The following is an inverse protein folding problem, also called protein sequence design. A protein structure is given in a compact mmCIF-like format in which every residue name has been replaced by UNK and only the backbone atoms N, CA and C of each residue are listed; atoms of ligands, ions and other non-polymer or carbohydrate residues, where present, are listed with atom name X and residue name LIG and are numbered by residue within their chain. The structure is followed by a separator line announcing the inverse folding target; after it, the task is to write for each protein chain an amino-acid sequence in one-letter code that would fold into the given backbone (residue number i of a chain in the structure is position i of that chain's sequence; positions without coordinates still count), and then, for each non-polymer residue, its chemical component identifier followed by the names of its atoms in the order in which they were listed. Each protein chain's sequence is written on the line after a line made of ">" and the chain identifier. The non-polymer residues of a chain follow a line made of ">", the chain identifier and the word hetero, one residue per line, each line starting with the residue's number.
data_IF_102797850414
#
_entry.id   IF_102797850414
#
_cell.length_a   1.000
_cell.length_b   1.000
_cell.length_c   1.000
_cell.angle_alpha   90.00
_cell.angle_beta   90.00
_cell.angle_gamma   90.00
#
_symmetry.space_group_name_H-M   'P 1'
#
loop_
_entity.id
_entity.type
_entity.pdbx_description
1 polymer ?
#
# COMPACT_ATOMS: atom_id res chain seq x y z
N UNK A 1 7.92 -16.66 -1.34
CA UNK A 1 8.57 -16.41 -2.54
C UNK A 1 8.91 -15.34 -3.35
N UNK A 2 9.50 -14.85 -3.13
CA UNK A 2 9.85 -13.67 -3.43
C UNK A 2 9.96 -13.08 -4.84
N UNK A 3 10.30 -13.56 -5.97
CA UNK A 3 9.83 -13.90 -7.27
C UNK A 3 8.95 -13.31 -8.17
N UNK A 4 7.97 -13.68 -7.32
CA UNK A 4 6.33 -13.33 -7.97
C UNK A 4 6.18 -11.97 -7.16
N UNK A 5 6.19 -11.64 -5.98
CA UNK A 5 6.22 -10.73 -5.97
C UNK A 5 6.82 -9.83 -6.38
N UNK A 6 7.72 -9.67 -6.36
CA UNK A 6 8.42 -8.90 -7.41
C UNK A 6 8.28 -8.36 -9.14
N UNK A 7 7.58 -9.92 -9.25
CA UNK A 7 7.12 -9.51 -10.46
C UNK A 7 6.20 -8.61 -11.03
N UNK A 8 4.82 -9.04 -9.57
CA UNK A 8 3.35 -8.50 -9.74
C UNK A 8 3.92 -6.79 -9.28
N UNK A 9 4.82 -6.53 -8.42
CA UNK A 9 5.27 -5.10 -8.55
C UNK A 9 5.91 -4.37 -9.66
N UNK A 10 6.73 -4.87 -10.37
CA UNK A 10 7.45 -4.34 -11.94
C UNK A 10 5.81 -4.05 -12.22
N UNK A 11 5.14 -5.50 -12.60
CA UNK A 11 3.96 -5.00 -13.57
C UNK A 11 3.21 -4.12 -12.83
N UNK A 12 3.23 -3.55 -11.32
CA UNK A 12 2.30 -2.50 -11.56
C UNK A 12 3.02 -1.47 -11.60
N UNK A 13 4.18 -1.06 -11.51
CA UNK A 13 5.43 0.46 -11.73
C UNK A 13 5.32 -0.21 -13.03
N UNK A 14 4.91 -0.10 -14.31
CA UNK A 14 4.99 -0.36 -16.19
C UNK A 14 3.55 0.11 -15.96
N UNK A 15 2.24 -0.62 -15.50
CA UNK A 15 1.49 -0.28 -16.05
C UNK A 15 0.99 1.33 -16.75
N UNK A 16 0.54 1.28 -18.07
CA UNK A 16 0.52 2.43 -18.30
C UNK A 16 -1.06 3.36 -17.86
N UNK A 17 -2.42 2.55 -17.16
CA UNK A 17 -2.91 2.90 -16.90
C UNK A 17 -3.54 2.50 -15.63
N UNK A 18 -4.53 3.70 -14.79
CA UNK A 18 -5.17 3.38 -13.58
C UNK A 18 -5.66 2.11 -13.27
N UNK A 19 -6.33 2.22 -14.58
CA UNK A 19 -7.17 0.24 -14.25
C UNK A 19 -6.32 -0.26 -14.09
N UNK A 20 -5.41 -0.65 -14.97
CA UNK A 20 -4.28 -1.60 -15.04
C UNK A 20 -3.67 -1.88 -13.71
N UNK A 21 -3.29 -0.72 -13.69
CA UNK A 21 -2.46 -0.71 -11.68
C UNK A 21 -3.40 -1.50 -11.06
N UNK A 22 -4.69 -0.73 -10.42
CA UNK A 22 -5.55 -1.33 -9.65
C UNK A 22 -5.95 -2.48 -10.33
N UNK A 23 -6.14 -3.10 -10.98
CA UNK A 23 -6.17 -4.51 -11.33
C UNK A 23 -4.98 -5.07 -10.80
N UNK A 24 -4.13 -4.61 -11.19
CA UNK A 24 -2.65 -5.75 -10.45
C UNK A 24 -2.42 -5.17 -8.93
N UNK A 25 -2.86 -4.52 -8.76
CA UNK A 25 -2.57 -4.34 -6.82
C UNK A 25 -4.12 -5.37 -6.31
N UNK A 26 -5.13 -5.01 -7.33
CA UNK A 26 -6.15 -6.38 -6.50
C UNK A 26 -5.53 -7.48 -6.47
N UNK A 27 -5.15 -8.24 -7.42
CA UNK A 27 -4.40 -9.56 -7.77
C UNK A 27 -3.40 -9.58 -6.59
N UNK A 28 -2.51 -8.59 -6.05
CA UNK A 28 -1.82 -8.81 -4.41
C UNK A 28 -2.51 -9.37 -3.63
N UNK A 29 -3.52 -8.35 -3.40
CA UNK A 29 -4.05 -8.88 -1.63
C UNK A 29 -5.08 -10.14 -2.38
N UNK A 30 -5.48 -10.43 -3.08
CA UNK A 30 -6.38 -11.47 -3.36
C UNK A 30 -5.72 -13.11 -3.61
N UNK A 31 -4.20 -12.99 -3.96
CA UNK A 31 -2.87 -13.84 -4.16
C UNK A 31 -3.02 -14.88 -2.62
N UNK A 32 -2.72 -13.64 -1.63
CA UNK A 32 -2.48 -14.49 -0.30
C UNK A 32 -1.25 -14.51 -0.25
N UNK A 33 -0.24 -13.67 -1.33
CA UNK A 33 1.35 -13.83 -1.28
C UNK A 33 1.45 -13.09 -0.30
N UNK A 34 2.46 -13.25 0.70
CA UNK A 34 3.02 -12.13 2.02
C UNK A 34 4.28 -10.93 1.36
N UNK A 35 3.33 -9.95 1.48
CA UNK A 35 3.76 -8.62 1.06
C UNK A 35 4.80 -7.82 2.79
N UNK A 36 4.95 -8.01 3.51
CA UNK A 36 5.12 -7.70 4.63
C UNK A 36 6.07 -6.90 4.37
N UNK A 37 7.74 -7.43 3.63
CA UNK A 37 8.96 -6.61 3.58
C UNK A 37 8.16 -5.24 2.58
N UNK A 38 7.32 -5.77 1.83
CA UNK A 38 7.02 -4.54 1.12
C UNK A 38 6.05 -3.57 1.30
N UNK A 39 5.69 -3.43 2.62
CA UNK A 39 4.72 -2.51 3.23
C UNK A 39 4.54 -0.93 2.76
N UNK A 40 5.63 -0.68 2.61
CA UNK A 40 5.98 0.73 1.80
C UNK A 40 5.66 1.22 0.74
N UNK A 41 5.97 0.18 -0.46
CA UNK A 41 5.49 0.13 -1.19
C UNK A 41 4.19 0.19 -2.23
N UNK A 42 3.62 -0.49 -0.92
CA UNK A 42 1.84 -0.10 -0.91
C UNK A 42 1.17 0.81 -0.12
N UNK A 43 2.35 1.51 0.15
CA UNK A 43 1.75 2.81 1.08
C UNK A 43 2.07 3.93 0.74
N UNK A 44 2.85 3.88 -0.10
CA UNK A 44 2.93 4.81 -1.65
C UNK A 44 2.04 4.74 -2.59
N UNK A 45 1.77 4.06 -2.46
CA UNK A 45 0.55 3.75 -4.01
C UNK A 45 -1.03 4.34 -3.02
N UNK A 46 -0.90 3.60 -1.99
CA UNK A 46 -2.17 4.45 -1.12
C UNK A 46 -2.46 5.84 -1.23
N UNK A 47 -0.96 6.46 -0.83
CA UNK A 47 -1.76 7.97 -1.57
C UNK A 47 -1.55 8.36 -2.98
N UNK A 48 -2.15 7.07 -3.91
CA UNK A 48 -2.04 7.76 -5.11
C UNK A 48 -3.29 8.67 -5.92
N UNK A 49 -3.36 9.48 -6.60
CA UNK A 49 -4.36 10.48 -7.08
C UNK A 49 -5.60 9.94 -7.32
N UNK A 50 -5.33 8.72 -8.22
CA UNK A 50 -6.67 7.83 -8.80
C UNK A 50 -7.12 7.11 -7.61
N UNK A 51 -8.28 7.56 -6.99
CA UNK A 51 -9.10 6.95 -5.87
C UNK A 51 -8.83 5.57 -6.31
N UNK A 52 -9.15 4.55 -7.03
CA UNK A 52 -9.25 2.91 -7.35
C UNK A 52 -7.76 2.90 -6.60
N UNK A 53 -6.78 2.94 -7.66
CA UNK A 53 -5.51 2.74 -7.41
C UNK A 53 -5.59 2.95 -5.37
N UNK A 54 -5.74 4.15 -5.26
CA UNK A 54 -5.38 4.20 -4.25
C UNK A 54 -6.15 3.28 -3.01
N UNK A 55 -7.43 2.77 -2.99
CA UNK A 55 -8.27 1.96 -2.63
C UNK A 55 -7.66 0.34 -2.64
N UNK A 56 -7.26 0.45 -3.85
CA UNK A 56 -6.86 -1.20 -4.15
C UNK A 56 -5.52 -1.53 -3.10
N UNK A 57 -4.61 -0.25 -3.08
CA UNK A 57 -3.09 -0.52 -2.73
C UNK A 57 -3.23 -0.33 -0.97
N UNK A 58 -4.39 0.33 -0.69
CA UNK A 58 -4.26 0.25 0.87
C UNK A 58 -5.45 -1.13 1.31
N UNK A 59 -6.00 -1.55 0.67
CA UNK A 59 -6.51 -3.05 0.91
C UNK A 59 -5.40 -4.00 0.82
N UNK A 60 -3.97 -3.75 0.02
CA UNK A 60 -3.16 -4.66 0.45
C UNK A 60 -2.60 -4.67 1.34
N UNK A 61 -2.22 -3.35 1.72
CA UNK A 61 -1.74 -2.38 2.92
C UNK A 61 -2.42 -3.47 4.52
N UNK A 62 -3.73 -2.95 4.49
CA UNK A 62 -4.04 -3.28 5.72
C UNK A 62 -4.69 -5.05 5.67
N UNK A 63 -4.36 -6.01 4.33
CA UNK A 63 -3.83 -7.24 4.63
C UNK A 63 -3.09 -7.83 5.49
N UNK A 64 -1.70 -7.15 4.98
CA UNK A 64 -0.42 -7.13 6.06
C UNK A 64 -0.97 -7.50 7.33
N UNK A 65 -0.65 -8.94 7.44
CA UNK A 65 -0.87 -8.90 9.39
C UNK A 65 0.48 -9.01 10.08
N UNK A 66 1.27 -9.35 9.80
CA UNK A 66 2.55 -9.27 10.65
C UNK A 66 3.65 -8.21 10.02
N UNK A 67 3.16 -6.77 10.54
CA UNK A 67 4.27 -5.76 10.25
C UNK A 67 5.02 -5.38 11.52
N UNK A 68 6.57 -4.98 11.59
CA UNK A 68 7.14 -4.18 12.64
C UNK A 68 6.82 -2.98 12.77
N UNK A 69 7.02 -2.64 13.91
CA UNK A 69 6.58 -0.93 14.66
C UNK A 69 7.61 -0.16 13.57
N UNK A 70 8.84 -0.51 13.54
CA UNK A 70 9.84 0.10 12.70
C UNK A 70 8.89 0.51 11.09
N UNK A 71 8.22 -0.14 10.67
CA UNK A 71 7.54 0.31 9.15
C UNK A 71 6.90 0.89 9.57
N UNK A 72 5.97 0.70 10.62
CA UNK A 72 4.86 1.36 11.16
C UNK A 72 4.84 3.05 11.15
N UNK A 73 5.99 3.18 11.88
CA UNK A 73 7.01 4.34 12.41
C UNK A 73 7.21 5.09 11.06
N UNK A 74 7.67 4.46 9.88
CA UNK A 74 8.33 4.65 9.06
C UNK A 74 6.89 5.33 7.97
N UNK A 75 6.09 4.62 7.72
CA UNK A 75 5.27 4.75 7.08
C UNK A 75 3.96 6.22 7.84
N UNK A 76 4.07 6.45 9.23
CA UNK A 76 3.87 7.15 9.61
C UNK A 76 4.59 8.77 9.16
N UNK A 77 5.74 8.91 9.04
CA UNK A 77 6.55 9.98 9.01
C UNK A 77 6.20 10.05 7.86
N UNK A 78 6.20 8.84 6.66
CA UNK A 78 6.24 9.41 5.22
C UNK A 78 4.82 9.91 4.87
N UNK A 79 3.97 9.12 5.32
CA UNK A 79 2.30 9.81 4.91
C UNK A 79 2.77 11.04 5.43
N UNK A 80 2.83 11.40 6.49
CA UNK A 80 2.96 13.01 6.57
C UNK A 80 3.45 13.94 5.96
N UNK A 81 4.67 13.48 5.53
CA UNK A 81 5.45 14.37 4.71
C UNK A 81 5.13 14.47 3.12
N UNK A 82 4.14 13.74 2.98
CA UNK A 82 4.26 13.28 1.09
C UNK A 82 2.59 13.58 0.64
N UNK A 83 1.67 13.56 1.85
CA UNK A 83 0.12 13.52 1.96
C UNK A 83 -0.49 14.86 1.61
N UNK A 84 -1.72 15.16 1.42
CA UNK A 84 -1.89 16.58 0.89
C UNK A 84 -3.18 16.89 2.03
N UNK A 85 -3.27 17.79 2.50
CA UNK A 85 -3.42 18.09 3.89
C UNK A 85 -5.03 17.39 4.25
N UNK A 86 -5.52 17.25 3.04
CA UNK A 86 -7.00 16.68 3.20
C UNK A 86 -7.13 15.81 2.58
N UNK A 87 -6.25 14.78 2.42
CA UNK A 87 -6.58 13.43 1.74
C UNK A 87 -6.59 12.53 2.88
N UNK A 88 -8.80 12.18 2.39
CA UNK A 88 -9.56 11.04 2.99
C UNK A 88 -7.94 9.68 3.09
N UNK A 89 -7.46 9.43 2.13
CA UNK A 89 -6.65 8.31 2.58
C UNK A 89 -5.91 8.08 3.07
N UNK A 90 -4.67 9.52 2.88
CA UNK A 90 -3.81 9.37 4.42
C UNK A 90 -4.78 9.36 5.74
N UNK A 91 -5.46 10.13 5.41
CA UNK A 91 -5.89 10.01 7.32
C UNK A 91 -6.59 8.33 7.74
N UNK A 92 -7.59 7.74 6.69
CA UNK A 92 -7.51 6.30 7.11
C UNK A 92 -6.32 5.57 7.27
N UNK A 93 -5.25 5.40 6.48
CA UNK A 93 -4.37 4.97 6.18
C UNK A 93 -3.62 4.79 7.79
N UNK A 94 -3.38 6.44 7.90
CA UNK A 94 -2.71 6.80 9.51
C UNK A 94 -3.63 6.11 10.69
N UNK A 95 -5.19 6.34 10.81
CA UNK A 95 -5.88 5.34 11.67
C UNK A 95 -5.33 4.24 11.56
N UNK A 96 -5.39 3.03 10.37
CA UNK A 96 -5.06 1.85 10.25
C UNK A 96 -3.93 1.32 10.99
N UNK A 97 -2.64 2.06 10.50
CA UNK A 97 -1.40 2.51 11.27
C UNK A 97 -1.32 2.25 12.75
N UNK A 98 -1.93 3.41 13.01
CA UNK A 98 -2.25 3.77 14.47
C UNK A 98 -2.73 2.56 15.10
N UNK A 99 -3.77 2.09 14.77
CA UNK A 99 -4.62 0.75 15.43
C UNK A 99 -3.41 -1.07 15.40
N UNK A 100 -2.26 -0.28 14.75
CA UNK A 100 -1.21 -1.64 14.97
C UNK A 100 -0.58 -1.15 16.34
N UNK A 101 -0.26 -0.05 16.65
CA UNK A 101 1.01 0.39 17.48
C UNK A 101 0.17 0.57 18.40
N UNK A 102 0.92 -0.28 19.49
CA UNK A 102 -0.06 -0.16 21.14
C UNK A 102 1.20 -0.02 22.26
#
# INVERSE_FOLDING_TARGET
>A
EKKLNKLLMKAIDEAETNEDKARLLSVCWESGLDFANDFMYFVRYALDDDFIVSMEAFTVAENIEELKEEQLTEAILFIDQNSKSNSVAAEQLKTFIRSKIN
#
